data_IF_820437783253
#
_entry.id   IF_820437783253
#
_cell.length_a   1.000
_cell.length_b   1.000
_cell.length_c   1.000
_cell.angle_alpha   90.00
_cell.angle_beta   90.00
_cell.angle_gamma   90.00
#
_symmetry.space_group_name_H-M   'P 1'
#
loop_
_entity.id
_entity.type
_entity.pdbx_description
1 polymer ?
#
# COMPACT_ATOMS: atom_id res chain seq x y z
N UNK A 1 4.43 -13.09 -11.12
CA UNK A 1 4.62 -13.00 -12.72
C UNK A 1 3.49 -12.90 -13.68
N UNK A 2 4.22 -12.20 -14.63
CA UNK A 2 3.49 -12.24 -16.13
C UNK A 2 2.53 -13.25 -15.95
N UNK A 3 1.08 -13.33 -16.43
CA UNK A 3 0.36 -14.72 -16.59
C UNK A 3 1.05 -14.85 -17.99
N UNK A 4 1.94 -14.58 -18.85
CA UNK A 4 2.39 -15.42 -19.73
C UNK A 4 3.57 -16.65 -19.49
N UNK A 5 4.75 -15.66 -18.39
CA UNK A 5 5.42 -17.04 -17.41
C UNK A 5 4.36 -18.10 -16.91
N UNK A 6 4.24 -17.54 -16.42
CA UNK A 6 3.42 -18.92 -15.61
C UNK A 6 2.53 -19.95 -16.87
N UNK A 7 1.93 -19.35 -18.01
CA UNK A 7 1.83 -20.54 -18.72
C UNK A 7 2.64 -21.04 -19.51
N UNK A 8 3.93 -20.58 -19.79
CA UNK A 8 5.39 -20.95 -20.28
C UNK A 8 5.43 -22.33 -19.68
N UNK A 9 5.33 -21.63 -18.09
CA UNK A 9 5.84 -22.55 -17.01
C UNK A 9 5.22 -24.05 -16.56
N UNK A 10 3.90 -23.70 -17.18
CA UNK A 10 2.52 -24.43 -16.78
C UNK A 10 2.81 -25.45 -18.25
N UNK A 11 3.09 -25.42 -19.56
CA UNK A 11 3.33 -26.15 -20.57
C UNK A 11 4.55 -26.86 -20.65
N UNK A 12 5.48 -26.32 -20.17
CA UNK A 12 6.76 -26.54 -20.09
C UNK A 12 6.84 -28.00 -19.04
N UNK A 13 6.22 -27.74 -18.20
CA UNK A 13 5.80 -28.88 -16.84
C UNK A 13 5.23 -29.90 -17.19
N UNK A 14 3.97 -29.60 -17.96
CA UNK A 14 3.33 -30.58 -19.06
C UNK A 14 4.11 -31.78 -19.77
N UNK A 15 5.24 -30.88 -20.74
CA UNK A 15 5.90 -31.69 -21.40
C UNK A 15 7.16 -32.74 -20.83
N UNK A 16 7.26 -32.18 -19.45
CA UNK A 16 8.46 -32.91 -19.15
C UNK A 16 7.53 -33.70 -18.24
N UNK A 17 6.56 -33.97 -17.98
CA UNK A 17 5.75 -35.08 -17.32
C UNK A 17 5.41 -36.08 -18.51
N UNK A 18 4.95 -35.62 -19.44
CA UNK A 18 4.61 -36.30 -20.83
C UNK A 18 5.77 -37.10 -20.98
N UNK A 19 6.77 -36.99 -21.10
CA UNK A 19 7.92 -37.19 -21.42
C UNK A 19 8.67 -37.94 -20.26
N UNK A 20 8.49 -38.06 -19.49
CA UNK A 20 8.73 -38.90 -18.02
C UNK A 20 7.81 -40.25 -18.02
N UNK A 21 6.68 -40.24 -18.52
CA UNK A 21 5.11 -41.26 -18.36
C UNK A 21 6.27 -42.21 -19.04
N UNK A 22 6.17 -43.90 -18.33
CA UNK A 22 6.35 -45.21 -18.68
C UNK A 22 6.25 -45.44 -19.81
N UNK A 23 4.72 -44.82 -20.19
CA UNK A 23 3.98 -45.22 -21.71
C UNK A 23 4.71 -44.48 -22.83
N UNK A 24 4.61 -43.29 -22.41
CA UNK A 24 5.92 -42.76 -23.80
C UNK A 24 7.39 -42.90 -23.49
N UNK A 25 8.06 -43.31 -22.77
CA UNK A 25 9.12 -43.98 -22.61
C UNK A 25 9.29 -45.02 -23.21
N UNK A 26 8.24 -46.23 -23.21
CA UNK A 26 8.39 -47.60 -23.88
C UNK A 26 8.31 -46.98 -24.81
N UNK A 27 7.17 -46.34 -25.80
CA UNK A 27 7.30 -45.88 -27.27
C UNK A 27 8.36 -45.19 -27.91
N UNK A 28 8.86 -44.11 -27.34
CA UNK A 28 9.69 -43.46 -27.68
C UNK A 28 11.78 -44.42 -27.80
N UNK A 29 11.40 -45.00 -26.42
CA UNK A 29 12.80 -46.05 -26.90
C UNK A 29 12.77 -46.91 -27.93
N UNK A 30 12.11 -47.53 -28.59
CA UNK A 30 11.62 -48.03 -29.53
C UNK A 30 12.12 -47.46 -30.79
N UNK A 31 11.65 -45.94 -30.84
CA UNK A 31 12.54 -44.90 -32.10
C UNK A 31 13.72 -44.77 -31.23
N UNK A 32 13.97 -44.50 -30.46
CA UNK A 32 15.53 -44.27 -30.15
C UNK A 32 16.17 -44.98 -29.68
N UNK A 33 16.00 -46.09 -29.48
CA UNK A 33 17.41 -47.29 -29.62
C UNK A 33 19.11 -46.41 -29.83
N UNK A 34 19.29 -45.56 -30.69
CA UNK A 34 20.49 -45.24 -31.61
C UNK A 34 21.12 -43.87 -30.74
N UNK A 35 19.88 -42.82 -29.37
CA UNK A 35 20.14 -41.70 -29.22
C UNK A 35 19.71 -41.97 -27.47
N UNK A 36 20.22 -42.40 -26.97
CA UNK A 36 20.33 -42.44 -25.33
C UNK A 36 20.46 -41.03 -24.64
N UNK A 37 21.95 -40.61 -25.46
CA UNK A 37 22.15 -38.71 -25.00
C UNK A 37 21.72 -38.08 -25.48
N UNK A 38 20.55 -37.98 -26.33
CA UNK A 38 19.73 -37.32 -27.06
C UNK A 38 18.34 -37.27 -25.91
N UNK A 39 17.60 -37.96 -25.24
CA UNK A 39 17.32 -37.62 -24.48
C UNK A 39 17.77 -37.53 -23.28
N UNK A 40 18.63 -37.96 -22.73
CA UNK A 40 19.12 -37.27 -21.62
C UNK A 40 19.50 -35.79 -21.77
N UNK A 41 20.00 -35.19 -23.17
CA UNK A 41 20.67 -33.72 -23.38
C UNK A 41 18.79 -33.15 -23.04
N UNK A 42 18.13 -33.88 -23.75
CA UNK A 42 16.65 -32.74 -23.76
C UNK A 42 16.21 -32.90 -22.50
N UNK A 43 16.08 -34.08 -21.82
CA UNK A 43 15.76 -33.78 -20.39
C UNK A 43 16.45 -32.62 -19.35
N UNK A 44 17.77 -32.49 -19.74
CA UNK A 44 18.56 -31.57 -18.87
C UNK A 44 18.17 -30.39 -19.50
N UNK A 45 17.99 -30.15 -20.67
CA UNK A 45 17.72 -28.55 -20.87
C UNK A 45 16.29 -28.35 -20.85
N UNK A 46 14.78 -29.36 -20.21
CA UNK A 46 13.89 -28.80 -20.10
C UNK A 46 14.26 -28.19 -18.70
N UNK A 47 15.06 -29.55 -17.80
CA UNK A 47 15.12 -29.43 -16.47
C UNK A 47 15.86 -27.60 -16.04
N UNK A 48 17.10 -27.44 -17.17
CA UNK A 48 17.54 -26.16 -17.28
C UNK A 48 16.60 -25.15 -17.32
N UNK A 49 15.89 -25.25 -18.42
CA UNK A 49 14.82 -24.32 -18.36
C UNK A 49 13.51 -23.59 -17.67
N UNK A 50 13.47 -25.07 -16.66
CA UNK A 50 12.30 -24.71 -16.09
C UNK A 50 13.22 -24.23 -14.67
N UNK A 51 14.46 -24.37 -14.22
CA UNK A 51 14.96 -23.78 -13.23
C UNK A 51 15.39 -22.00 -13.51
N UNK A 52 15.72 -22.27 -14.68
CA UNK A 52 15.84 -20.51 -15.33
C UNK A 52 14.22 -19.63 -15.22
N UNK A 53 13.34 -20.16 -15.73
CA UNK A 53 12.04 -19.91 -15.50
C UNK A 53 12.02 -19.80 -13.85
N UNK A 54 12.01 -20.13 -13.01
CA UNK A 54 11.64 -20.48 -11.38
C UNK A 54 12.37 -19.21 -10.81
N UNK A 55 13.67 -19.08 -11.30
CA UNK A 55 14.60 -17.82 -10.88
C UNK A 55 14.43 -16.73 -11.48
N UNK A 56 13.48 -16.38 -12.48
CA UNK A 56 12.69 -15.71 -13.21
C UNK A 56 11.25 -15.06 -12.82
N UNK A 57 10.70 -16.16 -11.97
CA UNK A 57 9.45 -16.48 -11.66
C UNK A 57 10.01 -15.24 -9.77
N UNK A 58 10.98 -14.92 -9.57
CA UNK A 58 11.16 -14.07 -8.34
C UNK A 58 10.84 -12.64 -8.13
N UNK A 59 10.24 -12.14 -7.63
CA UNK A 59 9.76 -10.27 -7.18
C UNK A 59 11.39 -9.41 -7.66
N UNK A 60 11.13 -8.81 -8.51
CA UNK A 60 12.35 -8.08 -8.35
C UNK A 60 12.30 -6.87 -7.87
N UNK A 61 12.65 -6.21 -6.77
CA UNK A 61 12.18 -5.15 -5.95
C UNK A 61 12.69 -3.60 -7.10
N UNK A 62 11.57 -2.67 -6.66
CA UNK A 62 11.86 -1.55 -7.21
C UNK A 62 13.10 -0.68 -6.77
N UNK A 63 13.85 -0.13 -8.01
CA UNK A 63 15.34 0.66 -7.32
C UNK A 63 14.58 2.00 -7.41
N UNK A 64 13.81 2.67 -6.78
CA UNK A 64 12.89 4.00 -6.44
C UNK A 64 11.82 3.64 -5.12
N UNK A 65 11.09 4.58 -5.21
CA UNK A 65 10.14 4.36 -4.48
C UNK A 65 8.52 3.97 -5.17
N UNK A 66 8.32 2.29 -4.31
CA UNK A 66 6.97 1.78 -4.99
C UNK A 66 5.63 1.80 -3.91
N UNK A 67 4.50 2.57 -4.79
CA UNK A 67 3.31 2.47 -3.99
C UNK A 67 2.47 1.61 -4.49
N UNK A 68 2.04 0.55 -3.55
CA UNK A 68 0.72 -0.43 -4.12
C UNK A 68 -0.46 0.37 -2.93
N UNK A 69 -1.64 0.79 -3.63
CA UNK A 69 -3.14 0.94 -3.04
C UNK A 69 -3.66 -0.46 -3.06
N UNK A 70 -3.69 -1.03 -2.55
CA UNK A 70 -4.09 -2.34 -2.10
C UNK A 70 -5.83 -2.57 -2.28
N UNK A 71 -6.19 -3.30 -3.26
CA UNK A 71 -7.61 -3.56 -3.50
C UNK A 71 -7.93 -4.52 -1.75
N UNK A 72 -8.53 -3.40 -0.95
CA UNK A 72 -9.32 -4.63 0.34
C UNK A 72 -10.73 -4.15 0.18
N UNK A 73 -11.71 -3.57 -0.72
CA UNK A 73 -12.82 -3.12 -0.67
C UNK A 73 -13.08 -1.61 0.24
N UNK A 74 -13.42 -2.10 1.26
CA UNK A 74 -14.32 -0.53 1.81
C UNK A 74 -13.29 -0.51 2.81
N UNK A 75 -12.34 0.54 2.92
CA UNK A 75 -10.91 0.83 3.43
C UNK A 75 -9.93 0.89 2.85
N UNK A 76 -8.61 1.33 3.59
CA UNK A 76 -7.55 1.27 3.54
C UNK A 76 -6.61 0.37 3.73
N UNK A 77 -5.19 0.12 2.71
CA UNK A 77 -4.34 -0.49 2.78
C UNK A 77 -3.26 -0.17 1.69
N UNK A 78 -2.08 0.60 2.24
CA UNK A 78 -1.32 1.66 0.87
C UNK A 78 0.25 0.83 1.97
N UNK A 79 0.63 0.13 0.48
CA UNK A 79 2.14 -0.49 1.16
C UNK A 79 3.12 0.55 0.13
N UNK A 80 3.90 0.62 1.07
CA UNK A 80 5.44 1.63 0.31
C UNK A 80 6.56 0.83 0.42
N UNK A 81 7.24 0.82 -0.93
CA UNK A 81 8.74 0.17 -0.28
C UNK A 81 9.63 0.90 -1.04
N UNK A 82 10.45 1.92 -0.87
CA UNK A 82 12.04 2.28 -0.76
C UNK A 82 13.13 1.74 -1.34
N UNK A 83 13.55 1.83 -2.31
CA UNK A 83 14.70 0.79 -3.23
C UNK A 83 14.65 -0.16 -2.82
N UNK A 84 13.82 -0.71 -2.91
CA UNK A 84 13.60 -2.60 -2.48
C UNK A 84 14.17 -3.15 -0.97
N UNK A 85 14.29 -2.21 0.00
CA UNK A 85 14.95 -2.83 1.01
C UNK A 85 14.18 -2.31 2.41
N UNK A 86 13.24 -1.06 2.30
CA UNK A 86 12.33 -0.61 3.22
C UNK A 86 11.09 -0.54 2.86
N UNK A 87 10.33 -0.81 3.85
CA UNK A 87 8.73 -1.24 3.64
C UNK A 87 7.61 -0.83 4.57
N UNK A 88 6.78 -0.36 3.76
CA UNK A 88 6.03 0.56 4.61
C UNK A 88 4.86 0.32 4.61
N UNK A 89 4.13 -0.41 5.64
CA UNK A 89 2.26 0.13 5.37
C UNK A 89 1.33 1.26 6.09
N UNK A 90 1.07 1.86 5.51
CA UNK A 90 -0.12 2.92 5.52
C UNK A 90 -1.40 2.48 5.83
N UNK A 91 -2.01 2.73 6.93
CA UNK A 91 -3.33 1.70 7.24
C UNK A 91 -3.54 0.05 6.81
N UNK A 92 -4.69 -0.74 7.45
CA UNK A 92 -4.61 -2.17 6.75
C UNK A 92 -6.67 -2.67 6.87
N UNK A 93 -6.96 -2.03 6.41
CA UNK A 93 -8.42 -3.02 7.07
C UNK A 93 -9.29 -2.93 6.22
N UNK A 94 -10.32 -3.33 6.45
CA UNK A 94 -11.67 -2.89 5.85
C UNK A 94 -13.06 -3.45 6.46
N UNK A 95 -14.21 -3.08 6.10
CA UNK A 95 -15.78 -3.35 6.66
C UNK A 95 -15.98 -4.37 6.35
N UNK A 96 -15.71 -4.62 4.30
CA UNK A 96 -16.45 -5.36 3.65
C UNK A 96 -16.21 -6.86 3.62
N UNK A 97 -14.60 -6.94 3.50
CA UNK A 97 -14.06 -8.30 3.24
C UNK A 97 -13.46 -9.10 4.86
N UNK A 98 -14.36 -9.82 4.71
CA UNK A 98 -13.72 -10.52 6.12
C UNK A 98 -12.16 -11.23 6.27
N UNK A 99 -11.55 -10.98 7.12
CA UNK A 99 -10.43 -11.39 7.38
C UNK A 99 -9.17 -10.66 5.74
N UNK A 100 -9.52 -9.47 5.68
CA UNK A 100 -8.55 -8.78 4.53
C UNK A 100 -7.13 -8.68 4.93
N UNK A 101 -6.83 -8.74 6.42
CA UNK A 101 -5.19 -8.88 6.35
C UNK A 101 -4.83 -10.58 6.06
N UNK A 102 -5.67 -11.33 6.42
CA UNK A 102 -5.23 -12.44 5.88
C UNK A 102 -5.12 -13.31 4.45
N UNK A 103 -6.04 -12.87 4.13
CA UNK A 103 -6.86 -13.19 2.68
C UNK A 103 -6.72 -11.92 1.31
N UNK A 104 -6.10 -11.30 1.65
CA UNK A 104 -5.70 -9.83 0.51
C UNK A 104 -4.47 -9.05 1.17
N UNK A 105 -3.90 -8.34 2.21
CA UNK A 105 -2.64 -7.40 2.60
C UNK A 105 -1.46 -8.62 2.66
N UNK A 106 -1.55 -9.19 3.38
CA UNK A 106 -0.64 -10.48 3.51
C UNK A 106 -0.03 -11.41 2.15
N UNK A 107 -1.32 -11.98 1.74
CA UNK A 107 -0.89 -12.64 0.30
C UNK A 107 0.02 -11.26 -0.89
N UNK A 108 -0.42 -10.48 -1.11
CA UNK A 108 -0.09 -8.85 -1.60
C UNK A 108 1.43 -8.88 -1.09
N UNK A 109 1.84 -8.66 0.08
CA UNK A 109 2.77 -8.15 0.93
C UNK A 109 4.06 -9.41 0.67
N UNK A 110 3.50 -10.83 0.57
CA UNK A 110 4.29 -12.33 0.31
C UNK A 110 4.78 -11.87 -1.30
N UNK A 111 3.65 -11.67 -2.53
CA UNK A 111 4.03 -11.64 -3.13
C UNK A 111 4.81 -10.57 -3.97
N UNK A 112 5.30 -9.72 -2.90
CA UNK A 112 5.60 -8.56 -3.03
C UNK A 112 7.49 -8.69 -2.56
N UNK A 113 7.19 -10.12 -1.94
CA UNK A 113 8.63 -10.26 -1.26
C UNK A 113 9.05 -9.61 0.12
N UNK A 114 7.90 -8.88 0.33
CA UNK A 114 8.39 -8.23 1.42
C UNK A 114 7.66 -9.05 3.05
N UNK A 115 8.96 -9.71 3.92
CA UNK A 115 9.03 -10.76 4.79
C UNK A 115 9.09 -9.61 6.45
N UNK A 116 9.43 -8.08 6.12
CA UNK A 116 9.45 -7.47 7.29
C UNK A 116 8.99 -6.17 6.81
N UNK A 117 8.37 -5.65 7.48
CA UNK A 117 7.26 -4.25 7.59
C UNK A 117 8.48 -3.32 8.54
N UNK A 118 9.06 -2.63 8.36
CA UNK A 118 9.57 -1.29 8.92
C UNK A 118 8.73 -0.95 10.11
N UNK A 119 7.91 -0.12 9.68
CA UNK A 119 6.60 0.58 10.32
C UNK A 119 5.48 0.61 9.89
N UNK A 120 4.44 0.42 10.63
CA UNK A 120 3.00 0.81 10.29
C UNK A 120 2.69 1.88 10.83
N UNK A 121 2.39 2.98 10.01
CA UNK A 121 1.20 3.80 10.00
C UNK A 121 0.17 4.12 10.12
N UNK A 122 -0.58 4.32 11.37
CA UNK A 122 -1.73 4.34 11.34
C UNK A 122 -2.69 5.74 11.11
N UNK A 123 -3.62 6.06 10.66
CA UNK A 123 -3.91 7.10 10.65
C UNK A 123 -5.14 7.66 11.39
N UNK A 124 -5.86 6.37 11.81
CA UNK A 124 -6.87 6.37 12.98
C UNK A 124 -7.43 4.65 12.98
N UNK A 125 -8.45 4.75 14.15
CA UNK A 125 -8.22 3.39 14.50
C UNK A 125 -10.13 3.07 14.05
N UNK A 126 -10.17 3.43 13.67
CA UNK A 126 -11.83 2.45 12.64
C UNK A 126 -11.24 0.93 12.47
N UNK A 127 -12.39 0.64 11.82
CA UNK A 127 -12.18 -0.78 11.42
C UNK A 127 -11.68 -1.21 9.80
N UNK A 128 -12.00 -0.05 9.19
CA UNK A 128 -11.68 -0.40 8.17
C UNK A 128 -10.23 0.42 7.64
N UNK A 129 -9.28 0.71 8.72
CA UNK A 129 -7.97 1.16 8.46
C UNK A 129 -7.09 0.25 9.77
N UNK A 130 -7.69 -0.45 10.30
CA UNK A 130 -6.84 -1.26 11.52
C UNK A 130 -7.27 -3.12 11.57
N UNK A 131 -7.96 -3.53 11.08
CA UNK A 131 -8.91 -4.62 11.32
C UNK A 131 -7.57 -5.85 10.11
N UNK A 132 -6.84 -5.55 9.38
CA UNK A 132 -6.08 -6.18 8.94
C UNK A 132 -4.93 -5.97 9.52
N UNK A 133 -4.25 -4.25 9.77
CA UNK A 133 -3.33 -4.47 10.70
C UNK A 133 -3.08 -5.56 12.24
N UNK A 134 -4.52 -5.80 12.64
CA UNK A 134 -4.09 -6.63 13.47
C UNK A 134 -4.54 -7.87 13.47
N UNK A 135 -4.49 -8.38 12.15
CA UNK A 135 -4.29 -9.78 11.73
C UNK A 135 -2.92 -10.11 11.47
N UNK A 136 -2.22 -8.97 10.79
CA UNK A 136 -0.60 -8.93 10.65
C UNK A 136 0.16 -9.10 11.90
N UNK A 137 -0.14 -8.76 12.84
CA UNK A 137 0.14 -8.85 14.35
C UNK A 137 0.29 -10.42 14.63
N UNK A 138 -1.22 -11.00 13.86
CA UNK A 138 -1.30 -12.33 14.82
C UNK A 138 -0.71 -13.15 13.92
N UNK A 139 -0.28 -13.22 12.39
CA UNK A 139 0.75 -13.73 11.56
C UNK A 139 1.98 -13.42 11.68
N UNK A 140 2.73 -12.65 12.55
CA UNK A 140 4.20 -12.78 12.70
C UNK A 140 4.58 -13.96 13.69
N UNK A 141 5.64 -14.12 12.09
CA UNK A 141 6.53 -15.90 12.92
C UNK A 141 8.07 -15.23 12.45
N UNK A 142 9.23 -16.61 12.33
CA UNK A 142 9.98 -16.54 11.73
C UNK A 142 10.30 -15.99 10.59
N UNK A 143 9.48 -15.96 9.40
CA UNK A 143 8.89 -15.63 8.18
C UNK A 143 8.33 -14.58 7.97
N UNK A 144 8.02 -13.50 8.78
CA UNK A 144 7.15 -12.24 8.43
C UNK A 144 7.09 -11.94 10.05
N UNK A 145 7.23 -9.98 9.91
CA UNK A 145 7.71 -9.86 11.37
C UNK A 145 7.57 -7.93 10.91
N UNK A 146 6.91 -7.62 11.78
CA UNK A 146 6.67 -5.40 11.83
C UNK A 146 7.77 -5.45 12.90
N UNK A 147 8.26 -4.43 12.40
CA UNK A 147 9.08 -3.37 13.20
C UNK A 147 8.77 -2.47 14.38
N UNK A 148 7.68 -1.52 13.60
CA UNK A 148 7.16 -0.18 14.50
C UNK A 148 5.71 -0.13 13.85
N UNK A 149 4.99 0.17 14.91
CA UNK A 149 3.56 0.98 14.45
C UNK A 149 3.40 2.27 14.72
N UNK A 150 3.15 3.56 14.14
CA UNK A 150 2.88 4.91 14.36
C UNK A 150 1.73 5.01 14.65
N UNK A 151 1.10 5.58 15.56
CA UNK A 151 -0.50 5.93 15.84
C UNK A 151 -0.28 7.49 15.65
N UNK A 152 -1.41 8.30 15.85
CA UNK A 152 -1.69 9.11 16.36
C UNK A 152 -1.97 9.47 17.63
N UNK A 153 -0.87 10.57 18.36
CA UNK A 153 -1.24 10.97 19.52
C UNK A 153 -2.55 11.90 20.09
N UNK A 154 -3.61 11.49 20.87
CA UNK A 154 -4.92 11.42 20.80
C UNK A 154 -5.14 11.39 22.37
N UNK A 155 -4.10 12.11 22.98
CA UNK A 155 -4.14 12.66 24.37
C UNK A 155 -5.21 12.63 24.41
N UNK A 156 -5.80 11.89 25.84
CA UNK A 156 -7.24 12.05 26.63
C UNK A 156 -8.87 11.09 26.19
N UNK A 157 -8.00 10.88 24.92
CA UNK A 157 -8.81 9.41 24.02
C UNK A 157 -7.85 8.05 23.87
N UNK A 158 -7.43 7.94 24.51
CA UNK A 158 -6.46 5.99 24.78
C UNK A 158 -7.53 5.31 25.18
N UNK A 159 -8.97 5.78 26.02
CA UNK A 159 -10.19 4.86 26.29
C UNK A 159 -10.83 4.16 25.19
N UNK A 160 -10.29 4.56 24.09
CA UNK A 160 -11.19 4.36 22.74
C UNK A 160 -10.80 2.38 22.80
N UNK A 161 -11.57 1.93 22.45
CA UNK A 161 -11.79 0.37 23.13
C UNK A 161 -10.38 0.25 21.49
N UNK A 162 -10.83 0.04 20.44
CA UNK A 162 -9.95 0.09 19.23
C UNK A 162 -8.56 -0.10 19.22
N UNK A 163 -8.33 1.58 19.53
CA UNK A 163 -6.85 2.26 20.33
C UNK A 163 -5.95 1.11 21.19
N UNK A 164 -6.58 1.03 21.98
CA UNK A 164 -6.31 -0.30 23.82
C UNK A 164 -5.56 -1.11 22.76
N UNK A 165 -6.88 -1.94 22.44
CA UNK A 165 -6.69 -3.46 22.00
C UNK A 165 -5.38 -3.08 20.66
N UNK A 166 -5.47 -2.24 20.00
CA UNK A 166 -4.35 -2.11 18.85
C UNK A 166 -2.55 -2.44 19.79
N UNK A 167 -2.67 -1.49 20.54
CA UNK A 167 -1.87 -1.27 21.74
C UNK A 167 -1.14 -2.70 22.26
N UNK A 168 -2.06 -3.04 23.09
CA UNK A 168 -1.85 -4.02 23.94
C UNK A 168 -1.36 -5.29 22.93
N UNK A 169 -2.13 -5.87 21.63
CA UNK A 169 -1.88 -6.42 20.92
C UNK A 169 -0.63 -6.76 20.33
N UNK A 170 0.56 -5.21 19.84
CA UNK A 170 1.39 -4.68 19.56
C UNK A 170 2.53 -5.43 20.58
N UNK A 171 2.46 -4.85 22.03
CA UNK A 171 2.91 -4.68 23.03
C UNK A 171 2.99 -6.30 23.46
N UNK A 172 1.86 -7.36 23.04
CA UNK A 172 2.11 -9.00 23.35
C UNK A 172 2.76 -9.29 22.47
N UNK A 173 3.38 -8.65 21.16
CA UNK A 173 3.77 -9.18 20.02
C UNK A 173 5.11 -8.72 19.93
N UNK A 174 5.66 -7.42 21.24
CA UNK A 174 7.05 -7.17 21.03
C UNK A 174 7.40 -6.34 20.71
N UNK A 175 6.24 -5.59 19.20
CA UNK A 175 6.06 -4.60 18.69
C UNK A 175 6.06 -3.26 19.34
N UNK A 176 7.06 -2.60 18.93
CA UNK A 176 7.06 -1.15 19.20
C UNK A 176 5.81 -0.34 19.06
N UNK A 177 5.50 0.59 20.02
CA UNK A 177 4.20 1.55 19.34
C UNK A 177 4.99 2.96 19.74
N UNK A 178 4.75 3.42 18.60
CA UNK A 178 5.29 5.28 18.77
C UNK A 178 4.22 5.74 18.18
N UNK A 179 3.74 7.21 18.68
CA UNK A 179 2.79 8.25 18.93
C UNK A 179 3.34 9.56 18.16
N UNK A 180 2.63 9.89 17.27
CA UNK A 180 3.08 11.22 16.03
C UNK A 180 2.12 12.08 16.01
N UNK A 181 2.31 13.58 15.74
CA UNK A 181 1.82 14.07 16.05
C UNK A 181 2.65 15.16 14.83
N UNK A 182 1.73 16.42 14.23
CA UNK A 182 2.53 17.31 13.79
C UNK A 182 4.16 17.32 13.82
N UNK A 183 4.63 17.61 13.07
CA UNK A 183 6.13 17.76 13.40
C UNK A 183 6.77 16.17 13.40
N UNK A 184 6.21 15.07 13.40
CA UNK A 184 6.76 13.83 13.51
C UNK A 184 7.41 13.42 12.37
N UNK A 185 8.71 12.93 12.27
CA UNK A 185 9.06 12.82 11.07
C UNK A 185 9.99 11.57 10.84
N UNK A 186 9.75 10.66 9.94
CA UNK A 186 10.62 9.39 10.07
C UNK A 186 11.27 9.45 8.60
N UNK A 187 12.80 9.55 8.47
CA UNK A 187 13.65 9.15 7.54
C UNK A 187 14.05 8.05 7.64
N UNK A 188 14.65 7.76 5.95
CA UNK A 188 15.14 6.42 5.73
C UNK A 188 15.73 6.50 4.08
N UNK A 189 16.88 6.91 4.19
CA UNK A 189 17.55 7.40 2.70
C UNK A 189 16.97 8.79 2.33
N UNK A 190 16.67 8.51 0.73
CA UNK A 190 15.81 9.96 0.44
C UNK A 190 14.44 9.76 0.36
N UNK A 191 13.86 8.78 1.29
CA UNK A 191 12.86 8.95 1.52
C UNK A 191 11.86 9.76 3.27
N UNK A 192 11.31 10.86 3.27
CA UNK A 192 10.97 10.92 4.31
C UNK A 192 9.25 10.69 4.54
N UNK A 193 9.02 11.20 5.40
CA UNK A 193 7.55 10.37 5.87
C UNK A 193 7.15 11.46 6.92
N UNK A 194 6.49 12.58 6.52
CA UNK A 194 5.96 13.43 8.02
C UNK A 194 4.53 13.29 8.17
N UNK A 195 4.82 13.41 9.27
CA UNK A 195 2.99 13.59 10.37
C UNK A 195 2.68 15.41 10.16
N UNK A 196 1.90 15.45 9.52
CA UNK A 196 1.45 16.81 9.36
C UNK A 196 0.30 17.26 10.54
N UNK A 197 -1.02 16.55 10.78
CA UNK A 197 -1.59 16.16 11.88
C UNK A 197 -2.06 15.09 12.24
N UNK A 198 -2.44 14.97 13.73
CA UNK A 198 -2.92 15.81 14.21
C UNK A 198 -2.19 17.07 14.72
N UNK A 199 -2.64 18.08 14.92
CA UNK A 199 -1.76 19.54 15.81
C UNK A 199 -2.09 19.03 17.35
N UNK A 200 -0.76 19.06 17.87
CA UNK A 200 -0.95 19.06 19.41
C UNK A 200 -1.87 19.44 19.81
N UNK A 201 -2.26 19.06 21.21
CA UNK A 201 -3.17 20.06 21.92
C UNK A 201 -5.22 20.32 21.40
N UNK A 202 -4.88 19.95 19.94
CA UNK A 202 -6.21 20.05 19.38
C UNK A 202 -7.41 18.92 20.30
N UNK A 203 -8.67 19.23 20.34
CA UNK A 203 -8.97 18.66 20.75
C UNK A 203 -10.33 18.48 20.02
N UNK A 204 -10.80 17.01 19.46
CA UNK A 204 -11.42 16.79 17.98
C UNK A 204 -12.53 15.65 18.88
N UNK A 205 -13.57 15.98 18.30
CA UNK A 205 -15.00 15.63 18.45
C UNK A 205 -15.13 13.68 17.62
N UNK A 206 -14.57 14.00 16.94
CA UNK A 206 -14.28 12.68 15.86
C UNK A 206 -13.72 12.35 15.61
N UNK A 207 -13.41 10.55 15.58
CA UNK A 207 -12.43 9.73 15.14
C UNK A 207 -11.11 10.05 13.60
N UNK A 208 -12.51 10.63 12.69
CA UNK A 208 -11.56 10.98 11.53
C UNK A 208 -11.15 12.49 11.95
N UNK A 209 -11.59 13.21 12.39
CA UNK A 209 -11.05 14.40 12.49
C UNK A 209 -8.87 14.44 13.55
N UNK A 210 -9.35 12.79 13.98
CA UNK A 210 -7.99 12.84 14.55
C UNK A 210 -7.16 12.08 13.66
N UNK A 211 -7.54 11.85 12.31
CA UNK A 211 -7.03 10.61 11.24
C UNK A 211 -5.51 11.41 11.19
N UNK A 212 -4.65 10.76 11.72
CA UNK A 212 -3.10 11.46 10.91
C UNK A 212 -2.95 11.47 9.70
N UNK A 213 -2.35 12.33 9.31
CA UNK A 213 -2.21 12.90 7.61
C UNK A 213 -0.56 12.68 7.52
N UNK A 214 0.08 12.41 6.66
CA UNK A 214 1.19 12.14 6.52
C UNK A 214 1.21 12.57 5.60
N UNK A 215 2.67 13.34 5.21
CA UNK A 215 3.12 13.27 3.96
C UNK A 215 4.17 12.68 3.39
N UNK A 216 4.60 11.90 2.09
CA UNK A 216 5.61 11.10 2.21
C UNK A 216 6.30 12.27 0.69
N UNK A 217 7.68 12.11 0.68
CA UNK A 217 8.53 12.74 0.13
C UNK A 217 9.73 12.06 -0.57
N UNK A 218 9.71 11.94 -1.76
CA UNK A 218 10.92 11.57 -2.63
C UNK A 218 11.42 11.92 -3.93
N UNK A 219 12.52 12.47 -3.00
CA UNK A 219 13.40 13.76 -4.39
C UNK A 219 12.71 14.70 -4.59
N UNK A 220 11.87 14.46 -6.04
CA UNK A 220 10.51 15.48 -6.19
C UNK A 220 9.42 15.23 -6.31
N UNK A 221 9.30 14.05 -5.93
CA UNK A 221 7.80 13.25 -5.86
C UNK A 221 7.36 13.63 -4.30
N UNK A 222 5.82 13.71 -4.10
CA UNK A 222 5.29 13.81 -3.17
C UNK A 222 4.09 13.44 -3.13
N UNK A 223 3.85 12.32 -2.21
CA UNK A 223 2.33 11.83 -2.03
C UNK A 223 1.92 12.41 -0.64
N UNK A 224 0.68 12.88 -0.39
CA UNK A 224 -0.58 13.43 0.69
C UNK A 224 -1.12 12.06 0.88
N UNK A 225 -0.91 11.37 2.10
CA UNK A 225 -2.02 10.69 2.72
C UNK A 225 -2.78 11.13 4.01
N UNK A 226 -4.08 11.59 3.79
CA UNK A 226 -5.17 11.73 4.48
C UNK A 226 -6.10 11.21 5.46
N UNK A 227 -5.50 9.65 5.40
CA UNK A 227 -6.72 9.08 6.09
C UNK A 227 -8.45 9.28 6.16
N UNK A 228 -8.60 9.99 7.26
CA UNK A 228 -9.96 9.64 6.75
C UNK A 228 -10.86 11.54 7.33
N UNK A 229 -9.64 12.15 7.34
CA UNK A 229 -9.32 13.38 7.45
C UNK A 229 -10.96 13.83 6.69
N UNK A 230 -11.35 14.90 7.35
CA UNK A 230 -12.48 15.64 7.03
C UNK A 230 -12.20 16.94 7.06
N UNK A 231 -13.50 17.93 6.07
CA UNK A 231 -12.98 19.28 6.40
C UNK A 231 -12.92 19.82 7.39
N UNK A 232 -13.16 19.56 8.48
CA UNK A 232 -12.61 20.48 9.83
C UNK A 232 -11.09 19.95 9.90
N UNK A 233 -10.65 18.80 10.11
CA UNK A 233 -9.18 18.13 9.98
C UNK A 233 -8.54 18.94 9.31
N UNK A 234 -8.91 19.06 7.30
CA UNK A 234 -8.07 19.54 6.63
C UNK A 234 -8.40 21.33 6.98
N UNK A 235 -9.03 22.01 7.39
CA UNK A 235 -8.90 23.46 7.59
C UNK A 235 -8.14 23.43 8.73
N UNK A 236 -7.78 22.96 10.24
CA UNK A 236 -7.11 23.29 10.54
C UNK A 236 -5.60 22.71 10.23
N UNK A 237 -4.95 21.67 9.36
CA UNK A 237 -4.07 21.64 8.72
C UNK A 237 -3.97 22.79 7.99
N UNK A 238 -4.72 23.36 6.98
CA UNK A 238 -4.59 24.57 6.16
C UNK A 238 -4.25 25.91 7.09
N UNK A 239 -5.12 25.59 8.03
CA UNK A 239 -4.52 26.88 8.54
C UNK A 239 -3.60 26.99 9.36
N UNK A 240 -2.88 26.20 9.99
CA UNK A 240 -1.36 25.55 10.77
C UNK A 240 -0.44 26.40 10.03
N UNK A 241 -0.59 25.42 8.22
CA UNK A 241 0.47 25.96 7.86
C UNK A 241 0.72 27.12 7.19
N UNK A 242 -0.85 28.39 6.63
CA UNK A 242 -0.51 29.55 6.67
C UNK A 242 0.16 30.28 7.87
N UNK A 243 -0.07 29.51 9.21
CA UNK A 243 0.37 30.80 10.03
C UNK A 243 2.22 30.45 9.92
N UNK A 244 2.77 29.11 10.21
CA UNK A 244 3.82 28.86 9.64
C UNK A 244 4.65 29.78 8.74
N UNK A 245 3.45 29.85 7.65
CA UNK A 245 4.32 30.39 6.49
C UNK A 245 4.47 32.19 6.62
N UNK A 246 3.15 32.61 7.12
CA UNK A 246 3.56 34.36 7.50
C UNK A 246 4.44 34.53 8.69
N UNK A 247 5.10 33.41 9.26
CA UNK A 247 5.78 33.38 10.22
C UNK A 247 6.84 33.56 9.83
N UNK A 248 7.46 33.46 8.83
CA UNK A 248 9.13 33.23 7.96
C UNK A 248 9.53 31.88 8.47
N UNK A 249 9.06 30.85 9.04
CA UNK A 249 9.78 29.87 9.34
C UNK A 249 10.50 28.92 8.65
N UNK A 250 11.33 28.76 8.46
CA UNK A 250 12.18 27.76 6.76
C UNK A 250 11.67 26.56 6.74
N UNK A 251 10.30 26.74 6.52
CA UNK A 251 9.82 25.31 6.31
C UNK A 251 9.27 24.63 4.99
N UNK A 252 9.69 23.97 4.58
CA UNK A 252 9.86 23.91 3.17
C UNK A 252 8.20 23.23 2.99
N UNK A 253 7.29 24.20 2.15
CA UNK A 253 6.19 24.05 2.22
C UNK A 253 5.45 22.71 1.87
N UNK A 254 5.06 22.04 3.39
CA UNK A 254 4.92 20.71 3.17
C UNK A 254 3.45 20.20 2.39
N UNK A 255 2.94 21.61 1.64
CA UNK A 255 1.43 21.71 1.01
C UNK A 255 1.63 22.09 -0.64
N UNK A 256 3.02 22.67 -1.11
CA UNK A 256 3.52 22.81 -1.96
C UNK A 256 3.70 21.34 -2.89
N UNK A 257 3.01 21.73 -4.41
CA UNK A 257 3.39 19.95 -5.05
C UNK A 257 3.40 19.37 -5.21
N UNK A 258 1.97 18.94 -4.36
CA UNK A 258 2.00 17.60 -3.62
C UNK A 258 1.44 16.58 -5.36
N UNK A 259 2.40 15.75 -5.63
CA UNK A 259 1.94 14.88 -6.83
C UNK A 259 0.93 14.25 -6.95
N UNK A 260 0.81 13.43 -5.50
CA UNK A 260 -0.24 12.58 -5.55
C UNK A 260 -1.35 12.91 -4.08
N UNK A 261 -2.56 12.69 -4.66
CA UNK A 261 -3.45 12.87 -3.10
C UNK A 261 -3.80 11.21 -3.12
N UNK A 262 -3.95 10.97 -1.78
CA UNK A 262 -4.80 9.86 -1.27
C UNK A 262 -6.09 10.13 -1.05
N UNK A 263 -7.15 10.64 -1.17
CA UNK A 263 -8.85 10.85 -1.45
C UNK A 263 -8.85 10.70 -0.02
N UNK A 264 -9.31 11.78 1.12
CA UNK A 264 -10.06 11.72 2.73
C UNK A 264 -11.03 10.46 2.63
N UNK A 265 -11.25 9.71 3.32
CA UNK A 265 -12.68 8.97 3.82
C UNK A 265 -13.41 8.62 2.16
N UNK A 266 -12.74 7.40 1.83
CA UNK A 266 -12.70 6.52 0.49
C UNK A 266 -13.84 7.52 -0.38
N UNK A 267 -13.80 9.05 -0.40
CA UNK A 267 -14.37 9.18 -1.65
C UNK A 267 -15.15 9.94 -0.71
N UNK A 268 -15.67 9.99 0.73
CA UNK A 268 -16.35 10.93 1.43
C UNK A 268 -16.53 12.57 0.74
N UNK A 269 -18.26 12.83 0.54
CA UNK A 269 -18.43 14.24 0.17
C UNK A 269 -18.11 15.41 1.42
N UNK A 270 -18.11 14.34 2.57
CA UNK A 270 -17.22 15.64 3.60
C UNK A 270 -15.72 15.94 3.96
N UNK A 271 -14.91 14.79 2.70
CA UNK A 271 -13.60 15.33 3.12
C UNK A 271 -13.37 15.56 1.59
N UNK A 272 -11.67 15.84 1.32
CA UNK A 272 -10.84 16.03 0.11
C UNK A 272 -11.88 17.54 -0.03
N UNK A 273 -11.82 18.12 0.42
CA UNK A 273 -12.46 19.99 0.38
C UNK A 273 -11.76 20.18 -1.01
N UNK A 274 -12.15 21.16 -1.49
CA UNK A 274 -12.20 22.53 -2.97
C UNK A 274 -10.82 23.06 -1.86
N UNK A 275 -11.12 23.70 -0.71
CA UNK A 275 -9.72 24.40 -0.15
C UNK A 275 -8.78 24.00 -0.23
N UNK A 276 -8.75 22.43 0.50
CA UNK A 276 -7.61 21.48 0.06
C UNK A 276 -7.26 21.73 -0.89
N UNK A 277 -8.15 21.29 -2.24
CA UNK A 277 -7.59 20.67 -3.42
C UNK A 277 -7.00 22.10 -3.92
N UNK A 278 -6.94 23.64 -4.28
CA UNK A 278 -6.73 24.76 -4.32
C UNK A 278 -5.88 24.70 -3.79
N UNK A 279 -5.64 24.51 -2.29
CA UNK A 279 -4.11 24.60 -1.66
C UNK A 279 -3.13 23.40 -2.24
N UNK A 280 -2.73 22.16 -2.52
CA UNK A 280 -2.32 21.40 -2.86
C UNK A 280 -2.02 21.01 -3.97
N UNK A 281 -3.21 21.54 -4.85
CA UNK A 281 -3.10 21.10 -6.41
C UNK A 281 -2.76 19.65 -7.35
N UNK A 282 -3.39 18.69 -6.33
CA UNK A 282 -2.59 17.62 -6.65
C UNK A 282 -2.72 17.18 -8.26
N UNK A 283 -1.82 16.25 -8.96
CA UNK A 283 -1.88 15.79 -10.22
C UNK A 283 -2.82 14.28 -10.39
N UNK A 284 -2.99 13.72 -9.46
CA UNK A 284 -3.29 12.58 -9.33
C UNK A 284 -3.89 12.27 -7.97
N UNK A 285 -5.58 11.62 -7.95
CA UNK A 285 -6.00 11.27 -6.94
C UNK A 285 -6.38 9.31 -6.45
N UNK A 286 -5.92 9.13 -5.60
CA UNK A 286 -6.46 7.68 -5.25
C UNK A 286 -7.10 7.84 -4.26
N UNK A 287 -8.56 6.74 -4.65
CA UNK A 287 -9.49 6.56 -4.19
C UNK A 287 -9.40 4.87 -3.43
N UNK A 288 -9.70 4.37 -2.24
CA UNK A 288 -9.43 3.05 -2.47
C UNK A 288 -11.04 2.55 -1.49
N UNK A 289 -12.41 2.07 -1.82
CA UNK A 289 -12.87 1.86 -2.16
C UNK A 289 -13.79 0.46 -2.24
N UNK A 290 -14.65 -0.26 -2.00
CA UNK A 290 -15.46 -1.40 -1.98
C UNK A 290 -16.18 -1.19 -2.69
N UNK A 291 -16.39 -2.12 -3.90
CA UNK A 291 -17.21 -2.03 -4.99
C UNK A 291 -18.67 -1.90 -4.42
N UNK A 292 -19.73 -1.42 -4.46
CA UNK A 292 -21.25 -1.46 -4.30
C UNK A 292 -21.36 -1.40 -2.89
N UNK A 293 -20.30 -0.54 -1.85
CA UNK A 293 -20.35 -0.29 -0.29
C UNK A 293 -21.48 0.19 -0.06
N UNK A 294 -22.16 -0.12 1.06
CA UNK A 294 -23.10 0.66 1.78
C UNK A 294 -23.18 2.49 1.66
N UNK A 295 -21.88 3.36 2.11
CA UNK A 295 -21.58 4.40 2.24
C UNK A 295 -22.37 4.79 0.52
N UNK A 296 -22.18 4.50 -0.38
CA UNK A 296 -21.72 5.38 -1.56
C UNK A 296 -20.93 6.24 -2.13
N UNK A 297 -19.68 5.45 -1.60
CA UNK A 297 -18.24 5.77 -2.01
C UNK A 297 -17.61 5.30 -3.35
N UNK A 298 -17.21 5.65 -4.09
CA UNK A 298 -16.60 7.56 -3.86
C UNK A 298 -18.27 8.68 -4.25
N UNK A 299 -18.44 9.49 -3.17
CA UNK A 299 -19.47 10.17 -4.10
C UNK A 299 -19.26 10.90 -5.24
N UNK A 300 -20.41 11.51 -5.56
CA UNK A 300 -20.47 12.22 -7.10
C UNK A 300 -20.08 13.27 -6.66
N UNK A 301 -20.01 14.75 -5.64
CA UNK A 301 -19.81 15.95 -5.37
C UNK A 301 -17.94 15.73 -4.98
N UNK A 302 -17.57 14.75 -4.94
CA UNK A 302 -16.26 14.14 -4.56
C UNK A 302 -15.55 13.97 -5.72
N UNK A 303 -15.92 13.05 -6.60
CA UNK A 303 -15.62 13.15 -8.53
C UNK A 303 -15.45 14.61 -9.11
N UNK A 304 -16.54 15.48 -8.65
CA UNK A 304 -16.41 16.71 -9.58
C UNK A 304 -15.82 17.23 -9.02
N UNK A 305 -15.36 17.71 -7.75
CA UNK A 305 -14.31 18.51 -7.20
C UNK A 305 -12.69 18.16 -7.74
N UNK A 306 -12.73 17.34 -7.77
CA UNK A 306 -11.68 16.58 -8.22
C UNK A 306 -11.45 16.89 -9.65
N UNK A 307 -12.52 16.74 -10.88
CA UNK A 307 -12.27 17.14 -12.09
C UNK A 307 -12.27 18.33 -12.20
N UNK A 308 -13.24 18.96 -11.56
CA UNK A 308 -12.82 21.09 -11.78
C UNK A 308 -11.29 21.22 -11.01
N UNK A 309 -11.14 20.62 -10.67
CA UNK A 309 -9.27 20.71 -9.80
C UNK A 309 -8.31 19.87 -11.08
N UNK A 310 -9.05 19.42 -11.69
CA UNK A 310 -8.16 18.61 -13.31
C UNK A 310 -7.17 17.55 -12.71
N UNK A 311 -7.65 16.93 -11.49
CA UNK A 311 -7.26 15.78 -10.93
C UNK A 311 -7.16 14.72 -12.19
N UNK A 312 -6.24 13.61 -12.34
CA UNK A 312 -6.63 12.27 -12.51
C UNK A 312 -7.06 11.21 -11.65
N UNK A 313 -7.81 10.77 -11.57
CA UNK A 313 -8.87 10.35 -10.90
C UNK A 313 -8.43 8.30 -11.23
N UNK A 314 -7.95 7.98 -9.78
CA UNK A 314 -7.71 6.06 -9.98
C UNK A 314 -8.83 5.91 -8.61
N UNK A 315 -9.50 4.83 -9.24
CA UNK A 315 -10.36 3.76 -7.78
C UNK A 315 -10.27 2.25 -7.95
N UNK A 316 -10.10 2.18 -6.71
CA UNK A 316 -9.57 0.50 -6.54
C UNK A 316 -11.23 -0.20 -6.91
N UNK A 317 -12.02 0.22 -6.66
CA UNK A 317 -13.45 -0.46 -6.94
C UNK A 317 -13.61 -1.02 -8.28
N UNK A 318 -13.08 -0.28 -9.10
CA UNK A 318 -12.80 -0.25 -10.91
C UNK A 318 -11.52 -0.60 -11.14
N UNK A 319 -10.60 -0.88 -10.59
CA UNK A 319 -9.08 -0.85 -11.18
C UNK A 319 -8.28 -1.64 -10.38
N UNK A 320 -8.92 -1.94 -9.67
CA UNK A 320 -8.30 -3.18 -8.86
C UNK A 320 -7.06 -2.40 -8.08
N UNK A 321 -6.27 -3.22 -7.60
CA UNK A 321 -4.81 -2.49 -6.70
C UNK A 321 -4.09 -1.44 -7.81
N UNK A 322 -4.04 -0.55 -7.68
CA UNK A 322 -3.17 0.77 -8.14
C UNK A 322 -1.71 1.11 -7.39
N UNK A 323 -0.69 0.88 -8.54
CA UNK A 323 0.57 0.72 -8.48
C UNK A 323 1.25 1.81 -9.12
N UNK A 324 1.90 2.94 -8.22
CA UNK A 324 2.81 4.11 -8.51
C UNK A 324 4.35 3.59 -8.35
N UNK A 325 5.18 3.77 -9.38
CA UNK A 325 6.69 3.74 -9.54
C UNK A 325 7.19 5.07 -9.96
N UNK A 326 8.36 5.71 -9.29
CA UNK A 326 8.92 6.88 -9.25
C UNK A 326 10.36 6.40 -8.94
N UNK A 327 10.81 6.97 -9.45
CA UNK A 327 12.74 7.95 -9.33
C UNK A 327 12.66 8.81 -8.59
N UNK A 328 11.46 9.11 -8.40
CA UNK A 328 11.81 10.44 -7.66
C UNK A 328 11.20 12.02 -8.99
N UNK A 329 11.56 11.42 -9.87
CA UNK A 329 11.33 12.76 -10.66
C UNK A 329 10.14 12.25 -11.93
N UNK A 330 10.42 10.67 -12.53
CA UNK A 330 9.12 10.78 -13.67
C UNK A 330 8.78 9.45 -12.56
N UNK A 331 7.19 9.18 -12.88
CA UNK A 331 6.18 8.44 -12.13
C UNK A 331 5.42 7.44 -13.58
N UNK A 332 5.25 6.70 -12.59
CA UNK A 332 4.09 5.81 -13.63
C UNK A 332 3.54 4.97 -12.79
N UNK A 333 1.89 4.95 -13.48
CA UNK A 333 1.06 4.35 -13.20
C UNK A 333 0.40 3.36 -13.18
N UNK A 334 0.21 1.84 -13.24
CA UNK A 334 -0.14 1.25 -13.49
C UNK A 334 -1.67 0.63 -12.29
N UNK A 335 -2.25 -0.68 -13.34
CA UNK A 335 -3.83 -0.88 -12.44
C UNK A 335 -3.63 -2.16 -12.98
N UNK A 336 -4.14 -3.33 -11.98
CA UNK A 336 -4.14 -4.45 -11.88
C UNK A 336 -5.25 -4.77 -12.86
N UNK A 337 -6.56 -4.43 -12.79
CA UNK A 337 -7.46 -4.37 -14.22
C UNK A 337 -7.85 -3.14 -14.93
N UNK A 338 -7.90 -3.92 -16.15
CA UNK A 338 -7.81 -2.84 -17.47
C UNK A 338 -9.18 -2.55 -17.78
#
# INVERSE_FOLDING_TARGET
>A
PPAGIIIVYSVLMIIFIIINKPSFKYNFKNYCKMHSLVNKAINNIIAVMLVVLVLNMHYKPYNGLQINMLDVGQGDSIYVSASGRHNFLFDGGSTDIKSAGQYRVYPALRAMGCKYIDCIFISHTDNDHISAVMELIKMCNDTFSIGSIVMPDIKGKENIEAYMKLVDMADKAGINVCYAVRGYTFTVGELDIKCIHPCAGYDYEDSNDYSAVYCISYKKFSMLMTGDAESRAEDCLINDINKERAANVDIKDELSDITVLKVGHHGSKYATSDKLLKTIKPQYALISCGINNRYGHPHSETLERLEDNNCKVYVTNTLGEIIIRTDGYKMSVHQYLQ
#
